data_IF_969486581013
#
_entry.id   IF_969486581013
#
_cell.length_a   1.000
_cell.length_b   1.000
_cell.length_c   1.000
_cell.angle_alpha   90.00
_cell.angle_beta   90.00
_cell.angle_gamma   90.00
#
_symmetry.space_group_name_H-M   'P 1'
#
loop_
_entity.id
_entity.type
_entity.pdbx_description
1 polymer ?
#
# COMPACT_ATOMS: atom_id res chain seq x y z
N UNK A 1 -1.55 -11.68 2.28
CA UNK A 1 -1.89 -11.76 1.13
C UNK A 1 -2.73 -10.64 0.38
N UNK A 2 -2.78 -10.30 -0.81
CA UNK A 2 -3.61 -9.32 -1.16
C UNK A 2 -4.65 -9.59 -1.88
N UNK A 3 -5.46 -9.62 -1.75
CA UNK A 3 -7.20 -9.95 -2.50
C UNK A 3 -7.01 -8.94 -3.37
N UNK A 4 -7.68 -9.32 -4.66
CA UNK A 4 -8.20 -8.37 -5.74
C UNK A 4 -9.46 -8.47 -5.34
N UNK A 5 -9.71 -7.39 -4.39
CA UNK A 5 -11.39 -7.02 -3.93
C UNK A 5 -11.95 -5.92 -5.26
N UNK A 6 -12.82 -5.73 -5.07
CA UNK A 6 -13.55 -4.79 -6.19
C UNK A 6 -12.87 -3.60 -5.87
N UNK A 7 -13.00 -2.63 -4.67
CA UNK A 7 -12.43 -1.28 -4.69
C UNK A 7 -10.85 -1.46 -5.63
N UNK A 8 -10.02 -2.35 -5.54
CA UNK A 8 -8.62 -2.11 -5.84
C UNK A 8 -8.84 -2.59 -6.90
N UNK A 9 -10.12 -3.52 -7.36
CA UNK A 9 -9.91 -3.98 -8.94
C UNK A 9 -10.17 -2.62 -9.85
N UNK A 10 -11.02 -1.38 -9.31
CA UNK A 10 -10.98 -0.09 -9.73
C UNK A 10 -9.78 0.92 -10.17
N UNK A 11 -9.20 0.93 -8.93
CA UNK A 11 -7.81 2.04 -8.40
C UNK A 11 -6.79 1.17 -9.78
N UNK A 12 -6.71 -0.39 -10.12
CA UNK A 12 -6.18 -1.03 -10.92
C UNK A 12 -6.11 -0.77 -12.58
N UNK A 13 -7.70 -0.78 -12.83
CA UNK A 13 -8.35 -0.52 -14.30
C UNK A 13 -8.00 1.02 -14.47
N UNK A 14 -7.99 2.02 -13.42
CA UNK A 14 -7.80 3.00 -13.61
C UNK A 14 -6.22 3.72 -13.58
N UNK A 15 -5.33 2.28 -13.71
CA UNK A 15 -4.16 3.27 -13.65
C UNK A 15 -3.21 3.91 -12.24
N UNK A 16 -4.38 3.62 -11.31
CA UNK A 16 -3.30 4.31 -9.95
C UNK A 16 -1.88 3.84 -9.72
N UNK A 17 -1.61 4.80 -9.15
CA UNK A 17 -0.20 4.22 -8.64
C UNK A 17 -0.30 3.15 -7.56
N UNK A 18 1.21 2.99 -7.28
CA UNK A 18 0.92 2.02 -6.40
C UNK A 18 0.95 2.50 -4.65
N UNK A 19 0.79 3.41 -4.35
CA UNK A 19 0.66 4.50 -2.97
C UNK A 19 -1.05 4.67 -2.64
N UNK A 20 -1.60 4.57 -3.82
CA UNK A 20 -3.13 4.34 -3.80
C UNK A 20 -3.76 3.35 -3.72
N UNK A 21 -2.84 1.83 -4.71
CA UNK A 21 -3.24 1.19 -4.32
C UNK A 21 -2.99 0.42 -2.66
N UNK A 22 -1.71 0.48 -2.81
CA UNK A 22 -1.39 0.27 -1.00
C UNK A 22 -2.32 0.19 0.23
N UNK A 23 -2.78 1.96 -0.07
CA UNK A 23 -3.25 2.95 1.13
C UNK A 23 -4.78 1.59 1.03
N UNK A 24 -5.40 1.73 -0.30
CA UNK A 24 -6.77 1.14 -0.57
C UNK A 24 -6.46 -0.57 0.19
N UNK A 25 -5.69 -0.97 -0.22
CA UNK A 25 -5.39 -2.60 0.62
C UNK A 25 -4.95 -2.63 1.52
N UNK A 26 -4.73 -1.59 2.60
CA UNK A 26 -4.37 -1.29 3.79
C UNK A 26 -5.77 -1.19 4.84
N UNK A 27 -6.86 -0.15 4.15
CA UNK A 27 -8.19 0.27 4.38
C UNK A 27 -8.48 -1.13 4.47
N UNK A 28 -8.83 -1.82 3.53
CA UNK A 28 -9.70 -2.94 3.66
C UNK A 28 -9.00 -4.26 4.28
N UNK A 29 -7.92 -3.93 5.16
CA UNK A 29 -7.33 -4.76 6.47
C UNK A 29 -6.50 -5.71 5.99
N UNK A 30 -5.60 -5.47 4.77
CA UNK A 30 -4.62 -6.14 4.34
C UNK A 30 -3.55 -5.51 4.96
N UNK A 31 -2.28 -6.34 5.56
CA UNK A 31 -1.21 -6.54 6.13
C UNK A 31 0.13 -6.19 4.81
N UNK A 32 1.09 -5.46 5.24
CA UNK A 32 2.04 -5.11 4.60
C UNK A 32 3.22 -6.08 4.80
N UNK A 33 4.39 -7.25 3.58
CA UNK A 33 5.18 -7.61 4.17
C UNK A 33 6.11 -6.91 5.55
N UNK A 34 6.39 -6.00 5.12
CA UNK A 34 6.78 -5.09 7.19
C UNK A 34 6.21 -5.05 8.06
N UNK A 35 4.96 -5.18 8.43
CA UNK A 35 4.13 -5.21 9.31
C UNK A 35 3.99 -6.85 9.47
N UNK A 36 3.76 -7.74 8.89
CA UNK A 36 4.03 -9.18 9.23
C UNK A 36 5.33 -9.37 9.40
N UNK A 37 6.46 -9.02 8.77
CA UNK A 37 7.91 -8.96 9.32
C UNK A 37 8.10 -8.65 11.13
N UNK A 38 7.91 -7.71 11.48
CA UNK A 38 7.30 -6.98 12.71
C UNK A 38 6.85 -7.88 13.76
N UNK A 39 5.53 -8.58 13.03
CA UNK A 39 5.20 -9.30 14.13
C UNK A 39 5.81 -10.81 14.10
N UNK A 40 6.47 -10.73 13.37
CA UNK A 40 7.19 -12.16 13.15
C UNK A 40 8.42 -12.34 14.35
N UNK A 41 9.17 -11.11 14.64
CA UNK A 41 10.01 -10.67 15.22
C UNK A 41 9.56 -10.34 16.80
N UNK A 42 8.40 -9.53 17.06
CA UNK A 42 8.25 -9.84 18.40
C UNK A 42 7.53 -11.19 19.11
N UNK A 43 7.33 -12.18 18.02
CA UNK A 43 7.88 -13.06 18.18
C UNK A 43 8.78 -14.35 18.26
N UNK A 44 9.62 -13.75 17.98
CA UNK A 44 10.96 -14.77 17.56
C UNK A 44 11.33 -15.32 16.89
N UNK A 45 10.51 -15.48 15.28
CA UNK A 45 10.88 -15.94 14.77
C UNK A 45 11.42 -15.88 13.41
N UNK A 46 12.07 -14.77 13.57
CA UNK A 46 12.88 -13.64 12.66
C UNK A 46 13.53 -12.94 13.12
N UNK A 47 14.64 -11.97 12.92
CA UNK A 47 15.56 -10.88 13.13
C UNK A 47 15.20 -9.78 12.29
N UNK A 48 15.46 -8.47 13.12
CA UNK A 48 15.28 -6.69 13.18
C UNK A 48 15.93 -6.91 11.92
N UNK A 49 17.32 -6.94 11.25
CA UNK A 49 17.73 -7.49 9.97
C UNK A 49 17.49 -7.79 9.04
N UNK A 50 16.74 -9.30 9.22
CA UNK A 50 16.04 -9.77 8.39
C UNK A 50 15.13 -9.26 7.64
N UNK A 51 14.08 -8.49 8.57
CA UNK A 51 12.65 -7.46 8.02
C UNK A 51 13.17 -6.43 7.26
N UNK A 52 14.20 -5.34 7.96
CA UNK A 52 15.29 -4.48 7.35
C UNK A 52 15.37 -4.71 5.93
N UNK A 53 15.77 -5.76 5.73
CA UNK A 53 16.46 -6.15 4.28
C UNK A 53 15.70 -6.61 3.51
N UNK A 54 14.66 -7.55 4.01
CA UNK A 54 13.76 -8.05 2.49
C UNK A 54 12.36 -7.41 2.60
N UNK A 55 12.15 -6.03 2.98
CA UNK A 55 11.04 -5.38 3.12
C UNK A 55 10.84 -4.31 2.66
N UNK A 56 10.36 -3.59 1.51
CA UNK A 56 10.39 -1.80 1.41
C UNK A 56 10.14 -1.10 2.54
N UNK A 57 10.04 0.28 2.62
CA UNK A 57 10.11 1.14 3.74
C UNK A 57 8.54 1.32 2.82
N UNK A 58 7.51 1.75 4.61
CA UNK A 58 6.18 1.77 3.96
C UNK A 58 6.40 3.48 3.74
N UNK A 59 7.17 4.12 2.51
CA UNK A 59 6.76 5.38 2.33
C UNK A 59 5.40 5.42 2.08
N UNK A 60 5.05 7.18 3.05
CA UNK A 60 4.05 7.38 3.17
C UNK A 60 3.83 8.50 2.08
N UNK A 61 3.69 8.20 0.92
CA UNK A 61 3.66 9.07 -0.17
C UNK A 61 2.10 9.98 0.34
N UNK A 62 2.45 10.76 0.40
CA UNK A 62 1.53 12.39 0.18
C UNK A 62 1.63 13.13 -0.98
N UNK A 63 1.07 12.19 -1.89
CA UNK A 63 0.77 12.93 -3.45
C UNK A 63 -0.08 14.09 -3.04
N UNK A 64 0.49 15.25 -3.40
CA UNK A 64 -0.35 16.11 -3.52
C UNK A 64 -0.59 16.19 -5.00
N UNK A 65 -1.94 15.93 -5.22
CA UNK A 65 -2.43 15.77 -6.54
C UNK A 65 -2.63 17.52 -7.04
N UNK A 66 -1.78 17.45 -8.03
CA UNK A 66 -1.90 18.78 -8.97
C UNK A 66 -2.82 18.43 -9.85
N UNK A 67 -3.63 17.58 -10.15
CA UNK A 67 -4.11 17.33 -11.60
C UNK A 67 -5.52 17.33 -11.37
N UNK A 68 -6.27 18.39 -10.78
CA UNK A 68 -7.44 19.24 -10.93
C UNK A 68 -8.01 19.72 -12.21
N UNK A 69 -7.49 19.20 -13.13
CA UNK A 69 -8.35 20.03 -14.54
C UNK A 69 -9.62 20.52 -14.19
N UNK A 70 -10.11 21.46 -14.45
CA UNK A 70 -11.43 22.28 -14.07
C UNK A 70 -12.00 21.71 -15.57
N UNK A 71 -12.81 21.03 -15.28
CA UNK A 71 -13.74 20.52 -16.43
C UNK A 71 -14.65 21.53 -16.66
N UNK A 72 -13.99 22.15 -17.53
CA UNK A 72 -15.61 23.88 -17.56
C UNK A 72 -16.52 22.97 -18.36
N UNK A 73 -17.85 23.07 -17.73
CA UNK A 73 -19.30 22.33 -18.23
C UNK A 73 -19.53 23.68 -18.72
N UNK A 74 -19.64 23.35 -20.77
CA UNK A 74 -20.49 24.34 -21.46
C UNK A 74 -20.84 25.68 -21.44
#
# INVERSE_FOLDING_TARGET
ICVVTEPLRKLIMQKKDGGELKQCAIAEGMETLRQDGWRRVAKGNTTIEEVVRVTQTDEVMAETTEDAEPVVQR
#
